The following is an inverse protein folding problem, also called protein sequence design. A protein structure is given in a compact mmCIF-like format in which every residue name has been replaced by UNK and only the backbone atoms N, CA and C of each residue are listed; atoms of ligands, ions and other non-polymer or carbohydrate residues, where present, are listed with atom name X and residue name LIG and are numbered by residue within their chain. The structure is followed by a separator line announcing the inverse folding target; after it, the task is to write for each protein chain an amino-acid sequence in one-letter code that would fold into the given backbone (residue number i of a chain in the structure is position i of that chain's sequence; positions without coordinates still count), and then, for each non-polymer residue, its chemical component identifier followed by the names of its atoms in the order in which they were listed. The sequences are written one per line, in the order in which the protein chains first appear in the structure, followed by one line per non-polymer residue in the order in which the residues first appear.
data_IF_144939101544
#
_entry.id   IF_144939101544
#
_cell.length_a   1.000
_cell.length_b   1.000
_cell.length_c   1.000
_cell.angle_alpha   90.00
_cell.angle_beta   90.00
_cell.angle_gamma   90.00
#
_symmetry.space_group_name_H-M   'P 1'
#
loop_
_entity.id
_entity.type
_entity.pdbx_description
1 polymer ?
#
# COMPACT_ATOMS: atom_id res chain seq x y z
N UNK A 1 -4.31 63.62 60.41
CA UNK A 1 -3.06 63.71 58.78
C UNK A 1 -3.22 62.60 57.82
N UNK A 2 -3.52 62.44 57.17
CA UNK A 2 -3.99 61.24 56.16
C UNK A 2 -2.78 61.31 54.89
N UNK A 3 -2.09 60.41 54.36
CA UNK A 3 -1.27 60.00 53.10
C UNK A 3 -0.81 58.64 53.18
N UNK A 4 -1.33 57.91 52.29
CA UNK A 4 -1.26 57.20 50.41
C UNK A 4 0.00 57.26 50.14
N UNK A 5 0.25 55.53 50.09
CA UNK A 5 0.87 55.08 49.30
C UNK A 5 1.29 53.66 49.00
N UNK A 6 0.78 52.78 48.17
CA UNK A 6 0.27 51.99 47.06
C UNK A 6 0.02 51.06 46.39
N UNK A 7 -0.83 50.73 45.42
CA UNK A 7 -1.42 49.53 45.04
C UNK A 7 -0.10 48.93 43.83
N UNK A 8 0.49 47.88 44.01
CA UNK A 8 0.43 47.37 42.63
C UNK A 8 1.02 45.44 43.09
N UNK A 9 0.69 45.18 43.09
CA UNK A 9 0.81 43.51 43.40
C UNK A 9 0.12 42.38 42.13
N UNK A 10 0.64 42.37 41.25
CA UNK A 10 0.67 41.16 39.96
C UNK A 10 -0.53 40.24 39.97
N UNK A 11 -1.65 40.02 39.72
CA UNK A 11 -2.37 38.97 39.40
C UNK A 11 -1.77 38.42 38.01
N UNK A 12 -0.45 37.17 38.27
CA UNK A 12 -0.54 36.21 37.62
C UNK A 12 -1.50 35.63 37.52
N UNK A 13 -2.67 35.26 36.35
CA UNK A 13 -3.27 34.17 36.52
C UNK A 13 -2.63 32.72 35.52
N UNK A 14 -2.38 31.50 36.20
CA UNK A 14 -1.73 31.11 35.99
C UNK A 14 -3.02 30.05 34.75
N UNK A 15 -3.29 30.27 33.64
CA UNK A 15 -4.35 29.80 32.57
C UNK A 15 -3.17 28.23 32.50
N UNK A 16 -3.88 27.16 33.10
CA UNK A 16 -3.17 26.08 32.40
C UNK A 16 -4.35 25.56 31.35
N UNK A 17 -3.78 25.63 29.89
CA UNK A 17 -4.16 25.04 28.77
C UNK A 17 -3.69 23.67 28.58
N UNK A 18 -4.80 22.61 28.79
CA UNK A 18 -4.59 21.44 29.04
C UNK A 18 -4.64 21.34 27.58
N UNK A 19 -3.31 21.35 26.98
CA UNK A 19 -3.27 20.41 25.12
C UNK A 19 -3.88 19.19 25.75
N UNK A 20 -4.96 19.62 24.52
CA UNK A 20 -5.64 18.25 24.11
C UNK A 20 -4.80 17.45 23.20
N UNK A 21 -3.74 16.32 24.02
CA UNK A 21 -2.59 15.82 23.43
C UNK A 21 -3.56 14.63 22.56
N UNK A 22 -3.46 14.69 21.22
CA UNK A 22 -4.17 13.63 20.55
C UNK A 22 -3.93 12.41 21.19
N UNK A 23 -4.51 10.73 21.05
CA UNK A 23 -4.58 10.09 21.98
C UNK A 23 -3.16 9.61 21.26
N UNK A 24 -2.06 8.84 21.79
CA UNK A 24 -0.97 8.71 21.29
C UNK A 24 -1.14 7.18 20.17
N UNK A 25 -0.60 7.52 19.29
CA UNK A 25 -0.65 6.02 18.23
C UNK A 25 -0.18 4.67 18.79
N UNK A 26 -0.90 3.98 18.95
CA UNK A 26 -0.92 2.61 19.22
C UNK A 26 -0.52 1.34 18.38
N UNK A 27 -0.30 1.51 17.03
CA UNK A 27 -0.06 0.66 16.17
C UNK A 27 -0.10 1.55 14.90
N UNK A 28 1.09 0.60 14.24
CA UNK A 28 1.48 1.45 12.25
C UNK A 28 0.23 0.74 11.95
N UNK A 29 -0.68 1.90 10.98
CA UNK A 29 -1.54 1.54 9.87
C UNK A 29 -1.75 1.55 9.22
N UNK A 30 -0.44 2.03 8.31
CA UNK A 30 -0.18 2.49 7.10
C UNK A 30 0.16 1.34 6.17
N UNK A 31 0.04 1.27 4.91
CA UNK A 31 0.11 0.20 4.22
C UNK A 31 2.15 0.20 3.96
N UNK A 32 2.59 -1.40 4.28
CA UNK A 32 3.72 -0.95 4.56
C UNK A 32 4.86 -0.67 3.62
N UNK A 33 4.31 -0.57 2.13
CA UNK A 33 4.91 0.23 1.02
C UNK A 33 5.26 1.62 1.35
N UNK A 34 4.07 2.76 2.27
CA UNK A 34 4.18 3.78 2.52
C UNK A 34 5.63 4.30 3.46
N UNK A 35 6.35 2.76 4.34
CA UNK A 35 7.29 3.10 4.56
C UNK A 35 8.89 2.78 3.76
N UNK A 36 8.72 2.47 2.42
CA UNK A 36 9.81 2.30 1.14
C UNK A 36 10.59 3.31 1.47
N UNK A 37 11.92 3.11 0.92
CA UNK A 37 12.67 4.02 0.70
C UNK A 37 12.67 5.20 -0.69
N UNK A 38 13.07 6.03 -0.84
CA UNK A 38 12.12 6.57 -2.23
C UNK A 38 13.48 7.29 -2.81
N UNK A 39 13.38 7.24 -4.13
CA UNK A 39 14.80 7.54 -5.03
C UNK A 39 15.48 9.06 -3.99
N UNK A 40 14.68 9.88 -3.44
CA UNK A 40 15.71 11.12 -2.46
C UNK A 40 16.27 10.24 -1.76
N UNK A 41 15.71 9.23 -0.89
CA UNK A 41 16.21 8.87 0.36
C UNK A 41 18.10 7.95 0.13
N UNK A 42 18.45 7.59 -1.42
CA UNK A 42 19.36 7.12 -1.50
C UNK A 42 20.09 7.86 -2.61
N UNK A 43 21.35 7.68 -3.02
CA UNK A 43 22.37 8.08 -3.43
C UNK A 43 21.66 8.84 -4.56
N UNK A 44 21.75 9.48 -5.47
CA UNK A 44 21.15 9.70 -6.80
C UNK A 44 21.53 8.81 -7.92
N UNK A 45 22.83 8.53 -7.48
CA UNK A 45 23.68 7.52 -9.07
C UNK A 45 23.15 5.94 -8.49
N UNK A 46 21.99 5.59 -7.45
CA UNK A 46 21.90 4.42 -7.20
C UNK A 46 20.50 3.89 -7.96
N UNK A 47 20.61 2.92 -8.63
CA UNK A 47 19.42 2.72 -9.35
C UNK A 47 18.31 1.35 -8.66
N UNK A 48 17.02 1.81 -8.71
CA UNK A 48 15.85 1.13 -8.37
C UNK A 48 15.98 -0.27 -8.96
N UNK A 49 16.03 -1.38 -8.64
CA UNK A 49 16.08 -2.62 -9.02
C UNK A 49 14.57 -3.30 -9.27
N UNK A 50 13.60 -3.16 -8.02
CA UNK A 50 12.54 -3.78 -7.92
C UNK A 50 11.77 -3.78 -6.87
N UNK A 51 10.58 -4.11 -6.67
CA UNK A 51 9.94 -4.36 -5.64
C UNK A 51 9.07 -5.24 -5.73
N UNK A 52 8.67 -5.95 -4.97
CA UNK A 52 7.62 -7.60 -4.54
C UNK A 52 6.85 -6.48 -3.47
N UNK A 53 5.67 -7.33 -3.16
CA UNK A 53 4.54 -7.42 -2.01
C UNK A 53 3.42 -8.67 -1.80
N UNK A 54 3.78 -8.95 -1.06
CA UNK A 54 3.01 -10.46 -0.43
C UNK A 54 2.23 -10.28 0.44
N UNK A 55 0.65 -10.81 0.11
CA UNK A 55 -0.15 -10.29 1.78
C UNK A 55 0.05 -11.51 2.52
N UNK A 56 -0.51 -11.70 3.31
CA UNK A 56 -1.08 -13.24 4.40
C UNK A 56 -1.36 -14.17 3.59
N UNK A 57 -2.44 -13.92 2.71
CA UNK A 57 -2.60 -15.33 1.54
C UNK A 57 -1.34 -15.62 0.65
N UNK A 58 -0.53 -14.34 -0.03
CA UNK A 58 0.36 -14.87 -0.73
C UNK A 58 1.22 -15.86 -0.18
N UNK A 59 1.42 -15.38 1.16
CA UNK A 59 2.42 -15.86 2.36
C UNK A 59 2.08 -17.40 2.63
N UNK A 60 0.68 -17.54 2.89
CA UNK A 60 0.46 -18.88 2.98
C UNK A 60 0.16 -20.06 2.07
N UNK A 61 0.59 -19.03 0.76
CA UNK A 61 0.54 -20.41 -0.35
C UNK A 61 2.24 -20.33 -0.81
N UNK A 62 3.06 -19.50 -0.63
CA UNK A 62 4.20 -19.64 -0.97
C UNK A 62 5.27 -20.67 -0.17
N UNK A 63 4.47 -20.75 1.34
CA UNK A 63 5.73 -21.12 1.84
C UNK A 63 5.48 -23.02 2.24
N UNK A 64 7.08 -23.56 2.21
CA UNK A 64 7.11 -25.13 2.45
C UNK A 64 6.74 -25.13 3.72
N UNK A 65 6.36 -27.01 4.35
CA UNK A 65 5.81 -26.77 5.83
C UNK A 65 6.54 -26.20 6.66
N UNK A 66 7.55 -25.75 6.62
CA UNK A 66 8.28 -25.07 7.61
C UNK A 66 8.56 -23.36 7.97
N UNK A 67 6.92 -23.15 8.00
CA UNK A 67 7.00 -21.43 8.57
C UNK A 67 7.97 -21.13 9.17
N UNK A 68 9.14 -20.21 8.72
CA UNK A 68 10.05 -19.66 9.85
C UNK A 68 8.91 -18.65 10.43
N UNK A 69 9.15 -18.95 12.08
CA UNK A 69 8.37 -18.37 13.40
C UNK A 69 8.51 -16.48 13.15
N UNK A 70 9.36 -16.27 12.00
CA UNK A 70 9.38 -14.59 11.46
C UNK A 70 8.58 -14.17 10.68
N UNK A 71 7.76 -14.86 9.64
CA UNK A 71 6.56 -14.97 9.23
C UNK A 71 5.06 -15.45 9.27
N UNK A 72 5.63 -16.01 11.05
CA UNK A 72 3.66 -16.23 10.97
C UNK A 72 2.77 -15.08 11.99
N UNK A 73 2.00 -14.79 10.85
CA UNK A 73 1.18 -13.79 11.26
C UNK A 73 1.67 -12.47 10.68
N UNK A 74 1.88 -12.36 9.54
CA UNK A 74 2.60 -11.30 8.60
C UNK A 74 0.96 -11.36 8.27
N UNK A 75 0.87 -9.94 8.03
CA UNK A 75 -0.52 -9.04 6.97
C UNK A 75 0.01 -8.86 5.56
N UNK A 76 0.94 -7.71 5.89
CA UNK A 76 2.03 -7.81 4.70
C UNK A 76 3.21 -7.95 4.66
N UNK A 77 3.97 -8.27 3.60
CA UNK A 77 5.83 -8.10 3.89
C UNK A 77 5.87 -7.63 1.94
N UNK A 78 6.72 -6.09 2.55
CA UNK A 78 7.05 -5.09 1.33
C UNK A 78 8.16 -5.78 1.05
N UNK A 79 9.43 -5.49 0.13
CA UNK A 79 10.48 -5.81 -0.25
C UNK A 79 10.74 -4.93 -1.31
N UNK A 80 11.90 -4.24 -1.52
CA UNK A 80 12.42 -2.97 -2.45
C UNK A 80 14.25 -3.45 -2.25
N UNK A 81 14.55 -3.35 -3.47
CA UNK A 81 16.09 -3.26 -3.79
C UNK A 81 16.67 -2.02 -4.79
N UNK A 82 17.90 -1.82 -4.45
CA UNK A 82 18.71 -0.57 -4.66
C UNK A 82 19.89 -1.06 -5.35
N UNK A 83 20.41 -1.05 -5.95
CA UNK A 83 21.46 -1.97 -7.08
C UNK A 83 22.35 -0.04 -7.05
N UNK A 84 23.75 0.26 -6.16
CA UNK A 84 24.41 1.09 -6.76
C UNK A 84 25.41 0.85 -8.20
N UNK A 85 26.06 2.12 -8.36
CA UNK A 85 26.90 1.95 -9.02
C UNK A 85 27.82 1.30 -9.33
N UNK A 86 29.37 0.50 -9.96
CA UNK A 86 30.26 0.05 -9.95
C UNK A 86 31.45 0.50 -9.32
N UNK A 87 31.24 1.84 -9.51
CA UNK A 87 31.95 2.97 -8.67
C UNK A 87 31.96 2.98 -7.25
N UNK A 88 30.41 3.03 -6.83
CA UNK A 88 30.05 2.68 -5.17
C UNK A 88 30.93 2.23 -4.42
N UNK A 89 31.18 2.06 -2.97
CA UNK A 89 31.63 1.62 -1.81
C UNK A 89 30.72 0.27 -1.37
N UNK A 90 28.94 0.29 -2.22
CA UNK A 90 28.45 -0.33 -1.72
C UNK A 90 27.87 -1.57 -3.34
N UNK A 91 27.61 -2.44 -2.71
CA UNK A 91 27.18 -3.27 -3.78
C UNK A 91 25.39 -3.53 -4.33
N UNK A 92 24.72 -3.30 -2.99
CA UNK A 92 23.55 -3.77 -2.75
C UNK A 92 22.64 -3.09 -1.21
N UNK A 93 21.25 -2.21 -1.47
CA UNK A 93 20.50 -2.35 -0.50
C UNK A 93 18.94 -3.00 -0.59
N UNK A 94 18.89 -3.77 0.50
CA UNK A 94 17.38 -4.20 0.13
C UNK A 94 16.73 -3.90 1.52
N UNK A 95 15.75 -3.74 1.60
CA UNK A 95 14.37 -3.29 2.63
C UNK A 95 13.66 -4.27 2.60
N UNK A 96 13.18 -4.99 3.22
CA UNK A 96 12.01 -5.64 3.79
C UNK A 96 11.36 -5.12 4.63
N UNK A 97 9.97 -4.76 4.79
CA UNK A 97 8.82 -4.06 6.00
C UNK A 97 7.55 -5.34 6.16
N UNK A 98 7.60 -5.46 7.10
CA UNK A 98 6.47 -6.48 8.06
C UNK A 98 5.46 -5.67 8.59
N UNK A 99 4.40 -5.82 8.32
CA UNK A 99 3.33 -5.47 8.74
C UNK A 99 2.43 -6.73 9.67
N UNK A 100 2.18 -6.75 11.26
CA UNK A 100 1.43 -7.92 12.02
C UNK A 100 0.52 -6.86 12.17
N UNK A 101 -0.60 -8.13 12.87
CA UNK A 101 -1.66 -7.50 13.32
C UNK A 101 -1.81 -7.08 15.09
N UNK A 102 -0.35 -7.00 15.15
CA UNK A 102 -0.22 -6.44 16.76
C UNK A 102 0.56 -6.49 17.26
N UNK A 103 1.67 -5.56 18.03
CA UNK A 103 2.62 -5.42 18.64
C UNK A 103 3.37 -6.71 18.48
N UNK A 104 2.63 -7.59 20.03
CA UNK A 104 3.30 -8.76 20.73
C UNK A 104 3.26 -9.76 19.71
N UNK A 105 2.44 -9.94 18.39
CA UNK A 105 3.11 -10.11 17.03
C UNK A 105 4.36 -10.02 16.58
N UNK A 106 4.55 -8.87 16.46
CA UNK A 106 6.00 -8.00 15.67
C UNK A 106 7.36 -8.17 16.81
N UNK A 107 6.78 -8.50 18.16
CA UNK A 107 7.81 -8.55 19.04
C UNK A 107 8.23 -9.98 19.23
N UNK A 108 6.96 -11.24 18.84
CA UNK A 108 7.32 -12.24 18.70
C UNK A 108 8.12 -12.58 17.40
N UNK A 109 7.84 -12.25 16.06
CA UNK A 109 8.57 -11.82 14.78
C UNK A 109 10.34 -11.74 15.03
N UNK A 110 10.55 -10.98 15.25
CA UNK A 110 11.54 -10.22 15.48
C UNK A 110 12.03 -10.96 16.32
N UNK A 111 11.49 -11.32 17.43
CA UNK A 111 12.73 -12.60 18.32
C UNK A 111 12.98 -14.12 17.49
N UNK A 112 11.84 -14.38 17.27
CA UNK A 112 12.11 -15.40 16.34
C UNK A 112 13.14 -15.33 15.10
N UNK A 113 13.40 -14.18 14.45
CA UNK A 113 14.09 -14.63 13.82
C UNK A 113 15.67 -15.23 14.59
N UNK A 114 16.34 -16.07 13.60
CA UNK A 114 17.65 -16.71 14.34
C UNK A 114 18.32 -16.45 12.94
N UNK A 115 19.60 -16.27 12.34
CA UNK A 115 20.51 -15.94 11.26
C UNK A 115 20.79 -17.40 11.25
N UNK A 116 21.79 -18.18 10.59
CA UNK A 116 22.44 -18.83 10.70
C UNK A 116 24.17 -18.84 11.31
N UNK A 117 24.50 -19.91 11.17
CA UNK A 117 26.12 -19.64 11.98
C UNK A 117 26.89 -18.64 10.97
N UNK A 118 26.92 -18.48 10.30
CA UNK A 118 27.62 -17.82 10.02
C UNK A 118 26.95 -15.90 9.71
N UNK A 119 26.34 -15.92 10.81
CA UNK A 119 26.10 -14.06 11.48
C UNK A 119 26.37 -14.58 12.98
N UNK A 120 26.97 -12.94 12.83
CA UNK A 120 27.15 -12.57 14.44
C UNK A 120 26.21 -11.24 14.78
N UNK A 121 25.65 -11.25 15.72
CA UNK A 121 25.06 -9.70 16.57
C UNK A 121 26.21 -8.90 16.62
N UNK A 122 26.46 -8.07 16.43
CA UNK A 122 27.33 -6.63 16.39
C UNK A 122 26.54 -5.58 17.61
N UNK A 123 27.15 -5.34 18.52
CA UNK A 123 26.63 -4.32 19.35
C UNK A 123 26.74 -2.65 18.77
N UNK A 124 25.09 -2.24 18.48
CA UNK A 124 25.32 -1.13 17.83
C UNK A 124 23.56 -0.33 18.89
N UNK A 125 23.94 1.29 18.51
CA UNK A 125 22.43 1.50 18.90
C UNK A 125 21.61 1.07 18.46
N UNK A 126 20.19 1.07 19.46
CA UNK A 126 19.16 0.59 18.90
C UNK A 126 17.87 1.53 17.99
N UNK A 127 17.74 1.42 16.86
CA UNK A 127 16.28 1.75 16.28
C UNK A 127 15.55 1.23 16.48
N UNK A 128 14.43 2.33 16.66
CA UNK A 128 12.63 1.98 17.23
C UNK A 128 12.64 1.32 18.70
N UNK A 129 11.76 0.61 18.91
CA UNK A 129 11.67 0.18 19.99
C UNK A 129 12.44 -0.92 21.02
N UNK A 130 12.79 -1.90 19.78
CA UNK A 130 14.00 -3.04 19.63
C UNK A 130 14.69 -3.75 18.43
N UNK A 131 16.04 -3.03 18.44
CA UNK A 131 16.60 -4.09 17.19
C UNK A 131 17.41 -4.69 17.54
N UNK A 132 17.76 -5.47 16.13
CA UNK A 132 19.04 -6.50 16.28
C UNK A 132 20.41 -5.87 14.78
N UNK A 133 21.06 -6.18 15.22
CA UNK A 133 22.17 -5.69 14.02
C UNK A 133 22.93 -6.91 13.85
N UNK A 134 22.52 -7.30 12.90
CA UNK A 134 23.95 -8.73 12.34
C UNK A 134 24.70 -8.07 11.26
N UNK A 135 26.00 -8.92 11.48
CA UNK A 135 27.03 -9.04 10.28
C UNK A 135 27.38 -10.72 10.22
N UNK A 136 27.66 -10.12 8.63
CA UNK A 136 28.27 -11.14 8.05
C UNK A 136 29.63 -12.04 8.45
N UNK A 137 30.04 -13.33 8.90
CA UNK A 137 31.41 -13.65 9.32
C UNK A 137 32.17 -13.93 8.61
N UNK A 138 31.73 -15.12 7.27
CA UNK A 138 32.60 -15.49 6.69
C UNK A 138 32.70 -14.29 5.14
N UNK A 139 33.00 -13.35 5.31
CA UNK A 139 33.94 -12.39 4.25
C UNK A 139 34.87 -13.04 3.94
N UNK A 140 35.58 -12.46 2.73
CA UNK A 140 36.72 -13.03 2.21
C UNK A 140 37.52 -12.10 3.05
N UNK A 141 38.86 -12.81 3.28
CA UNK A 141 39.78 -11.59 4.31
C UNK A 141 40.06 -10.60 3.58
N UNK A 142 39.79 -10.84 2.11
CA UNK A 142 40.67 -9.72 1.43
C UNK A 142 40.08 -10.18 -0.47
N UNK A 143 38.86 -9.20 -0.68
CA UNK A 143 38.13 -8.18 0.38
C UNK A 143 37.26 -7.78 1.10
N UNK A 144 37.45 -7.44 2.51
CA UNK A 144 36.43 -7.45 3.40
C UNK A 144 35.30 -7.00 3.07
N UNK A 145 34.48 -7.54 2.70
CA UNK A 145 32.93 -7.32 2.37
C UNK A 145 32.23 -7.46 3.53
N UNK A 146 32.10 -6.24 4.50
CA UNK A 146 31.00 -6.05 5.02
C UNK A 146 29.52 -6.21 4.67
N UNK A 147 28.97 -7.13 5.15
CA UNK A 147 27.42 -7.14 5.02
C UNK A 147 26.49 -7.35 6.46
N UNK A 148 25.79 -6.28 6.12
CA UNK A 148 25.03 -5.63 7.94
C UNK A 148 23.83 -6.00 7.42
N UNK A 149 23.07 -6.44 8.10
CA UNK A 149 21.71 -6.26 8.22
C UNK A 149 21.24 -5.45 9.46
N UNK A 150 19.65 -4.69 9.57
CA UNK A 150 19.38 -4.03 10.65
C UNK A 150 17.99 -4.36 10.47
N UNK A 151 17.62 -5.54 11.73
CA UNK A 151 15.94 -5.73 12.05
C UNK A 151 15.79 -5.17 13.13
N UNK A 152 14.72 -4.04 12.99
CA UNK A 152 14.22 -3.10 13.88
C UNK A 152 12.43 -2.95 14.21
N UNK A 153 12.13 -3.37 15.28
CA UNK A 153 11.17 -3.00 15.06
C UNK A 153 10.18 -1.80 15.81
N UNK A 154 8.78 -0.63 15.23
CA UNK A 154 8.56 0.33 15.64
C UNK A 154 6.63 -0.29 15.39
N UNK A 155 6.34 -0.12 16.94
CA UNK A 155 4.71 -0.87 17.41
C UNK A 155 4.82 -2.38 16.86
N UNK A 156 3.75 -2.25 15.99
CA UNK A 156 3.04 -3.43 15.31
C UNK A 156 3.87 -3.98 13.79
N UNK A 157 5.02 -3.10 13.36
CA UNK A 157 6.07 -3.21 12.02
C UNK A 157 7.46 -3.38 12.61
N UNK A 158 7.70 -4.41 11.37
CA UNK A 158 9.61 -4.35 11.76
C UNK A 158 9.83 -4.09 10.51
N UNK A 159 10.98 -3.16 10.39
CA UNK A 159 11.63 -3.06 8.98
C UNK A 159 12.97 -4.08 9.23
N UNK A 160 13.68 -4.43 7.79
CA UNK A 160 14.73 -4.79 7.64
C UNK A 160 15.18 -3.91 6.75
N UNK A 161 16.73 -3.77 7.27
CA UNK A 161 17.34 -2.73 6.02
C UNK A 161 19.04 -3.93 6.26
N UNK A 162 19.00 -4.27 4.67
CA UNK A 162 20.41 -5.27 4.49
C UNK A 162 21.48 -4.26 3.72
N UNK A 163 22.28 -4.48 3.61
CA UNK A 163 23.41 -3.18 2.95
C UNK A 163 24.83 -4.26 2.74
N UNK A 164 25.08 -4.63 1.45
CA UNK A 164 26.08 -5.32 1.03
C UNK A 164 27.35 -4.25 0.05
N UNK A 165 28.63 -4.22 0.73
CA UNK A 165 29.61 -3.83 0.82
C UNK A 165 30.51 -4.06 -0.65
N UNK A 166 30.47 -3.18 -1.41
CA UNK A 166 31.54 -3.78 -2.31
C UNK A 166 33.00 -4.13 -1.89
N UNK A 167 33.55 -4.52 -3.24
CA UNK A 167 34.88 -5.01 -3.07
C UNK A 167 35.69 -4.20 -2.24
N UNK A 168 35.14 -2.69 -1.74
CA UNK A 168 36.57 -1.60 -1.50
C UNK A 168 35.85 -1.34 0.18
N UNK A 169 35.12 -2.16 0.58
CA UNK A 169 35.19 -2.11 2.13
C UNK A 169 33.91 -1.50 2.28
N UNK A 170 33.02 -2.33 3.57
CA UNK A 170 32.35 -1.41 4.37
C UNK A 170 32.63 -1.65 6.12
N UNK A 171 32.82 -0.63 6.34
CA UNK A 171 34.00 -0.56 7.70
C UNK A 171 33.28 -0.90 8.70
N UNK A 172 31.67 -0.94 9.06
CA UNK A 172 31.15 -0.55 10.04
C UNK A 172 29.42 -0.83 9.95
N UNK A 173 28.39 -1.14 10.78
CA UNK A 173 26.82 -0.90 10.39
C UNK A 173 26.26 0.68 10.51
N UNK A 174 26.70 1.65 9.90
CA UNK A 174 26.03 3.12 10.97
C UNK A 174 25.38 3.45 9.04
N UNK A 175 25.87 3.32 7.93
CA UNK A 175 25.49 2.99 7.22
C UNK A 175 23.87 2.95 7.12
N UNK A 176 23.97 1.26 7.30
CA UNK A 176 22.54 -0.21 7.35
C UNK A 176 21.82 1.13 8.53
N UNK A 177 21.93 1.67 9.70
CA UNK A 177 21.58 1.98 10.73
C UNK A 177 20.80 3.37 10.63
N UNK A 178 21.64 3.83 9.77
CA UNK A 178 21.24 5.67 9.05
C UNK A 178 19.72 5.24 8.36
N UNK A 179 20.01 3.93 7.47
CA UNK A 179 18.98 3.69 6.44
C UNK A 179 17.90 2.62 7.31
N UNK A 180 17.95 2.58 8.33
CA UNK A 180 17.01 1.87 9.36
C UNK A 180 16.17 3.24 10.09
N UNK A 181 17.12 4.09 10.67
CA UNK A 181 16.37 5.30 10.96
C UNK A 181 15.35 6.16 10.29
N UNK A 182 16.08 5.89 8.80
CA UNK A 182 15.19 7.01 8.29
C UNK A 182 13.94 6.25 7.73
N UNK A 183 14.18 4.59 7.71
CA UNK A 183 12.21 4.18 7.68
C UNK A 183 11.78 4.36 9.03
N UNK A 184 12.65 4.29 10.26
CA UNK A 184 11.85 4.53 11.19
C UNK A 184 11.10 5.33 11.78
N UNK A 185 11.53 6.90 11.09
CA UNK A 185 11.16 8.21 11.10
C UNK A 185 10.00 7.93 10.54
N UNK A 186 9.62 7.57 8.49
CA UNK A 186 8.41 7.10 7.91
C UNK A 186 7.65 6.47 8.81
N UNK A 187 8.09 5.12 9.24
CA UNK A 187 6.86 4.61 10.14
C UNK A 187 6.53 5.37 11.28
N UNK A 188 7.21 6.51 11.85
CA UNK A 188 6.67 7.38 12.85
C UNK A 188 5.71 8.85 12.41
N UNK A 189 6.25 9.04 11.57
CA UNK A 189 5.14 9.85 10.62
C UNK A 189 3.73 9.42 10.21
N UNK A 190 4.37 8.56 9.30
CA UNK A 190 2.89 7.83 8.49
C UNK A 190 2.44 6.41 9.73
N UNK A 191 2.72 6.44 10.67
CA UNK A 191 1.94 5.60 11.59
C UNK A 191 0.71 5.73 11.99
N UNK A 192 -0.45 6.80 11.59
CA UNK A 192 -1.54 6.88 11.24
C UNK A 192 -1.52 7.68 9.93
N UNK A 193 -2.02 7.10 8.43
CA UNK A 193 -1.77 7.92 7.36
C UNK A 193 -3.18 9.22 7.73
N UNK A 194 -3.01 10.13 7.47
CA UNK A 194 -3.32 11.20 7.58
C UNK A 194 -5.17 11.24 6.97
N UNK A 195 -5.07 10.83 5.81
CA UNK A 195 -6.48 10.09 5.36
C UNK A 195 -7.01 9.38 6.14
N UNK A 196 -6.68 8.69 6.39
CA UNK A 196 -7.16 7.52 7.70
C UNK A 196 -7.95 7.96 9.41
N UNK A 197 -6.97 8.99 9.08
CA UNK A 197 -7.09 10.08 10.15
C UNK A 197 -8.52 10.91 10.52
N UNK A 198 -8.53 11.16 9.21
CA UNK A 198 -9.91 11.79 8.32
C UNK A 198 -10.94 11.12 8.64
N UNK A 199 -10.75 10.51 7.89
CA UNK A 199 -11.88 9.28 7.89
C UNK A 199 -12.74 8.83 9.54
N UNK A 200 -11.64 8.69 10.56
CA UNK A 200 -11.83 8.29 11.80
C UNK A 200 -12.08 9.93 12.54
N UNK A 201 -12.42 10.91 12.43
CA UNK A 201 -12.77 12.14 12.98
C UNK A 201 -14.10 12.24 12.52
N UNK A 202 -14.20 12.00 11.27
CA UNK A 202 -15.31 11.89 10.63
C UNK A 202 -16.21 10.83 10.71
N UNK A 203 -15.77 9.58 11.99
CA UNK A 203 -16.63 8.54 12.08
C UNK A 203 -17.11 7.63 10.74
N UNK A 204 -15.75 7.62 10.31
CA UNK A 204 -15.77 6.83 9.06
C UNK A 204 -15.14 5.21 8.98
N UNK A 205 -15.57 4.19 8.50
CA UNK A 205 -14.23 3.53 8.37
C UNK A 205 -13.05 3.27 8.09
N UNK A 206 -12.41 2.49 8.35
CA UNK A 206 -10.88 2.60 7.21
C UNK A 206 -11.48 1.83 6.24
N UNK A 207 -11.48 2.39 5.06
CA UNK A 207 -11.87 1.94 3.40
C UNK A 207 -11.46 0.48 2.70
N UNK A 208 -9.88 0.38 2.81
CA UNK A 208 -9.47 -0.30 2.93
C UNK A 208 -9.66 -1.89 3.31
N UNK A 209 -10.20 -1.83 4.21
CA UNK A 209 -11.15 -3.20 4.66
C UNK A 209 -12.33 -3.43 3.86
N UNK A 210 -12.71 -2.61 3.40
CA UNK A 210 -13.85 -2.97 2.51
C UNK A 210 -13.27 -3.44 1.27
N UNK A 211 -12.42 -2.95 0.16
CA UNK A 211 -12.30 -3.92 -1.02
C UNK A 211 -12.10 -5.20 -0.89
N UNK A 212 -12.34 -5.50 -2.29
CA UNK A 212 -12.33 -7.18 -2.49
C UNK A 212 -10.85 -7.84 -2.13
N UNK A 213 -11.25 -8.69 -1.82
CA UNK A 213 -9.75 -9.49 -1.10
C UNK A 213 -9.45 -10.48 -1.86
N UNK A 214 -8.42 -11.21 -1.77
CA UNK A 214 -7.87 -12.32 -2.78
C UNK A 214 -9.05 -13.47 -2.56
N UNK A 215 -9.46 -13.71 -1.60
CA UNK A 215 -10.17 -14.86 -1.41
C UNK A 215 -11.45 -14.46 -1.86
N UNK A 216 -12.09 -13.45 -1.69
CA UNK A 216 -12.87 -13.02 -2.44
C UNK A 216 -13.23 -13.18 -4.08
N UNK A 217 -12.16 -12.28 -4.66
CA UNK A 217 -11.80 -12.68 -6.07
C UNK A 217 -11.44 -13.93 -6.60
N UNK A 218 -10.63 -15.39 -5.81
CA UNK A 218 -10.89 -16.68 -6.19
C UNK A 218 -11.97 -16.92 -6.16
N UNK A 219 -13.07 -16.73 -5.25
CA UNK A 219 -14.36 -16.94 -5.04
C UNK A 219 -15.51 -16.66 -6.21
N UNK A 220 -15.31 -15.09 -7.04
CA UNK A 220 -15.88 -14.97 -7.78
C UNK A 220 -15.45 -15.53 -9.42
N UNK A 221 -14.12 -15.95 -9.27
CA UNK A 221 -13.13 -15.27 -10.55
C UNK A 221 -12.93 -17.58 -10.60
N UNK A 222 -13.93 -18.33 -11.25
CA UNK A 222 -13.51 -19.66 -11.59
C UNK A 222 -12.04 -20.01 -12.59
N UNK A 223 -11.79 -19.19 -12.73
CA UNK A 223 -10.54 -19.12 -13.96
C UNK A 223 -9.34 -18.74 -12.96
N UNK A 224 -8.49 -19.54 -12.80
CA UNK A 224 -6.97 -18.82 -12.03
C UNK A 224 -7.82 -17.89 -10.91
N UNK A 225 -8.60 -17.78 -10.37
CA UNK A 225 -8.89 -16.48 -9.58
C UNK A 225 -8.07 -16.57 -8.39
N UNK A 226 -7.69 -17.80 -8.02
CA UNK A 226 -6.09 -17.73 -6.32
C UNK A 226 -4.86 -17.08 -7.14
N UNK A 227 -4.65 -16.73 -8.28
CA UNK A 227 -4.06 -15.77 -8.89
C UNK A 227 -3.38 -14.34 -8.60
N UNK A 228 -5.05 -13.93 -8.29
CA UNK A 228 -4.95 -12.18 -8.43
C UNK A 228 -3.91 -12.14 -6.93
N UNK A 229 -3.07 -11.06 -7.47
CA UNK A 229 -1.86 -10.49 -6.24
C UNK A 229 -2.29 -8.97 -6.40
N UNK A 230 -1.90 -8.51 -5.24
CA UNK A 230 -1.61 -6.64 -5.31
C UNK A 230 -0.30 -6.72 -6.12
N UNK A 231 -0.73 -5.41 -7.29
CA UNK A 231 0.29 -5.04 -8.07
C UNK A 231 1.80 -4.57 -7.60
N UNK A 232 2.79 -4.99 -7.92
CA UNK A 232 3.86 -4.45 -7.23
C UNK A 232 4.44 -3.35 -8.48
N UNK A 233 3.50 -3.43 -9.52
CA UNK A 233 3.86 -2.48 -10.62
C UNK A 233 3.26 -0.98 -10.28
N UNK A 234 1.72 -1.01 -9.60
CA UNK A 234 1.03 -0.19 -8.92
C UNK A 234 0.66 -0.58 -7.90
N UNK A 235 1.28 0.11 -6.60
CA UNK A 235 0.94 0.04 -5.40
C UNK A 235 -0.06 0.93 -5.35
N UNK A 236 -1.43 0.32 -4.28
CA UNK A 236 -2.49 1.39 -4.15
C UNK A 236 -1.96 2.22 -2.69
N UNK A 237 -3.10 3.39 -2.86
CA UNK A 237 -2.82 4.58 -1.84
C UNK A 237 -3.86 5.21 -1.74
N UNK A 238 -3.57 6.02 -0.47
CA UNK A 238 -4.75 7.02 -0.77
C UNK A 238 -4.75 8.15 -1.93
N UNK A 239 -5.68 8.86 -1.58
CA UNK A 239 -6.26 9.82 -2.63
C UNK A 239 -6.99 10.85 -2.17
N UNK A 240 -5.84 11.95 -1.75
CA UNK A 240 -6.97 13.32 -1.28
C UNK A 240 -6.75 14.06 -2.38
N UNK A 241 -8.06 15.08 -2.48
CA UNK A 241 -8.83 15.96 -3.21
C UNK A 241 -7.57 16.69 -3.94
N UNK A 242 -5.89 16.91 -3.16
CA UNK A 242 -5.09 17.80 -4.06
C UNK A 242 -4.48 17.58 -4.95
N UNK A 243 -4.71 15.68 -4.87
CA UNK A 243 -3.93 14.81 -5.75
C UNK A 243 -4.59 14.86 -7.17
N UNK A 244 -5.59 15.53 -7.55
CA UNK A 244 -6.24 15.94 -8.95
C UNK A 244 -5.76 17.10 -8.99
N UNK A 245 -5.65 17.13 -10.60
CA UNK A 245 -5.82 18.40 -11.19
C UNK A 245 -6.97 19.69 -10.57
N UNK A 246 -6.88 21.08 -11.03
CA UNK A 246 -7.76 22.10 -10.63
C UNK A 246 -8.78 21.89 -10.59
N UNK A 247 -9.46 21.37 -11.86
CA UNK A 247 -11.02 21.37 -12.42
C UNK A 247 -11.39 20.10 -11.23
N UNK A 248 -10.92 18.96 -11.13
CA UNK A 248 -11.24 17.66 -10.39
C UNK A 248 -11.30 18.25 -9.02
N UNK A 249 -9.74 18.71 -8.30
CA UNK A 249 -9.93 19.28 -6.95
C UNK A 249 -10.81 19.88 -6.95
N UNK A 250 -11.68 21.15 -7.22
CA UNK A 250 -12.82 22.23 -7.00
C UNK A 250 -13.80 21.21 -7.04
N UNK A 251 -14.19 20.27 -7.94
CA UNK A 251 -15.75 19.78 -7.75
C UNK A 251 -15.48 18.62 -6.35
N UNK A 252 -14.36 17.85 -6.21
CA UNK A 252 -14.45 17.09 -5.08
C UNK A 252 -14.65 17.90 -3.89
N UNK A 253 -13.55 18.89 -3.60
CA UNK A 253 -14.01 19.81 -2.50
C UNK A 253 -15.32 20.29 -2.30
N UNK A 254 -15.87 20.67 -3.44
CA UNK A 254 -17.38 21.23 -3.32
C UNK A 254 -18.28 19.87 -3.10
N UNK A 255 -18.14 18.77 -3.54
CA UNK A 255 -18.83 17.71 -2.80
C UNK A 255 -18.66 17.41 -1.63
N UNK A 256 -17.42 17.98 -0.84
CA UNK A 256 -16.48 17.71 0.32
C UNK A 256 -16.44 16.13 0.43
N UNK A 257 -16.24 15.34 -0.76
CA UNK A 257 -15.47 14.19 -0.43
C UNK A 257 -13.97 14.69 0.42
N UNK A 258 -13.92 13.31 1.51
CA UNK A 258 -13.13 13.18 2.45
C UNK A 258 -11.77 12.79 2.00
N UNK A 259 -11.84 11.50 1.61
CA UNK A 259 -10.15 10.83 0.46
C UNK A 259 -11.18 10.10 -0.08
N UNK A 260 -10.07 8.48 -0.50
CA UNK A 260 -10.47 7.81 -1.25
C UNK A 260 -9.46 6.77 -1.52
N UNK A 261 -9.47 5.18 -1.28
CA UNK A 261 -8.54 4.51 -1.53
C UNK A 261 -8.66 4.17 -2.51
N UNK A 262 -7.22 3.59 -3.32
CA UNK A 262 -7.59 2.62 -4.34
C UNK A 262 -6.51 1.55 -4.36
N UNK A 263 -6.77 0.68 -5.13
CA UNK A 263 -5.66 -0.61 -5.37
C UNK A 263 -5.84 -1.72 -6.17
N UNK A 264 -4.43 -1.82 -6.73
CA UNK A 264 -4.51 -2.52 -8.22
C UNK A 264 -3.98 -3.56 -8.23
N UNK A 265 -4.60 -4.61 -8.86
CA UNK A 265 -4.47 -5.90 -8.70
C UNK A 265 -4.16 -6.65 -10.01
N UNK A 266 -3.32 -7.59 -9.90
CA UNK A 266 -2.63 -8.75 -11.00
C UNK A 266 -2.58 -9.75 -11.39
N UNK A 267 -3.20 -10.34 -11.65
CA UNK A 267 -2.96 -12.15 -12.16
C UNK A 267 -1.60 -12.33 -12.58
N UNK A 268 -0.77 -13.22 -11.41
CA UNK A 268 0.42 -13.62 -11.91
C UNK A 268 0.24 -14.99 -13.12
N UNK A 269 0.26 -14.50 -13.95
CA UNK A 269 -0.31 -15.66 -15.29
C UNK A 269 1.23 -15.48 -16.08
N UNK A 270 2.01 -17.09 -16.05
CA UNK A 270 2.52 -17.44 -17.44
C UNK A 270 1.95 -17.33 -18.45
N UNK A 271 2.63 -17.02 -19.46
CA UNK A 271 2.11 -16.36 -20.92
C UNK A 271 1.07 -17.54 -21.44
N UNK A 272 0.88 -18.59 -21.25
CA UNK A 272 0.01 -19.83 -22.09
C UNK A 272 -1.30 -19.57 -21.44
N UNK A 273 -1.31 -18.89 -19.94
CA UNK A 273 -2.66 -19.01 -18.90
C UNK A 273 -3.38 -17.78 -19.49
N UNK A 274 -2.21 -16.66 -20.03
CA UNK A 274 -2.93 -15.31 -20.23
C UNK A 274 -4.19 -15.60 -21.29
N UNK A 275 -3.98 -16.23 -21.65
CA UNK A 275 -4.85 -16.22 -23.04
C UNK A 275 -5.86 -17.36 -22.69
N UNK A 276 -6.19 -17.99 -21.84
CA UNK A 276 -7.82 -18.65 -20.88
C UNK A 276 -8.03 -17.45 -20.06
N UNK A 277 -7.47 -16.23 -19.29
CA UNK A 277 -8.27 -15.94 -18.30
C UNK A 277 -8.63 -14.79 -18.93
N UNK A 278 -10.34 -14.28 -18.16
CA UNK A 278 -11.03 -13.50 -18.79
C UNK A 278 -10.84 -11.82 -17.97
N UNK A 279 -9.70 -12.20 -17.18
CA UNK A 279 -9.16 -10.89 -16.64
C UNK A 279 -7.48 -11.09 -16.10
N UNK A 280 -7.14 -10.02 -16.26
CA UNK A 280 -5.47 -10.10 -15.60
C UNK A 280 -5.87 -8.30 -14.93
N UNK A 281 -6.05 -7.38 -15.02
CA UNK A 281 -5.43 -6.30 -14.11
C UNK A 281 -6.98 -6.11 -13.53
N UNK A 282 -7.22 -5.54 -12.06
CA UNK A 282 -8.20 -5.13 -11.31
C UNK A 282 -7.80 -3.59 -10.86
N UNK A 283 -8.49 -2.81 -11.24
CA UNK A 283 -8.44 -1.78 -10.80
C UNK A 283 -9.89 -1.44 -9.52
N UNK A 284 -10.02 -1.32 -8.44
CA UNK A 284 -11.05 -1.05 -7.01
C UNK A 284 -10.40 0.41 -6.51
N UNK A 285 -11.42 1.21 -6.29
CA UNK A 285 -11.24 2.69 -5.18
C UNK A 285 -12.71 2.22 -4.35
N UNK A 286 -12.36 2.98 -3.65
CA UNK A 286 -13.41 3.64 -2.69
C UNK A 286 -13.28 5.27 -2.41
N UNK A 287 -14.26 6.25 -2.52
CA UNK A 287 -14.08 7.73 -2.02
C UNK A 287 -15.24 7.56 -1.29
N UNK A 288 -15.16 8.41 -0.29
CA UNK A 288 -15.91 8.65 1.13
C UNK A 288 -16.28 9.78 1.06
N UNK A 289 -17.79 10.18 0.91
CA UNK A 289 -18.61 11.27 1.38
C UNK A 289 -18.85 11.82 2.13
N UNK A 290 -19.71 12.88 2.65
CA UNK A 290 -20.17 12.89 4.22
C UNK A 290 -21.66 12.46 4.34
N UNK A 291 -22.28 11.99 3.04
CA UNK A 291 -23.50 11.18 2.89
C UNK A 291 -24.00 10.78 1.56
N UNK A 292 -25.09 10.04 1.61
CA UNK A 292 -25.60 9.47 0.73
C UNK A 292 -25.72 10.49 -0.68
N UNK A 293 -26.57 11.58 -0.49
CA UNK A 293 -26.91 12.84 -1.28
C UNK A 293 -25.54 13.19 -2.01
N UNK A 294 -24.57 13.50 -1.01
CA UNK A 294 -23.26 14.11 -2.09
C UNK A 294 -22.92 12.89 -2.38
N UNK A 295 -22.32 11.43 -2.00
CA UNK A 295 -22.13 10.26 -2.96
C UNK A 295 -22.36 10.59 -4.10
N UNK A 296 -24.05 10.27 -4.19
CA UNK A 296 -24.36 10.43 -5.47
C UNK A 296 -24.44 11.36 -6.99
N UNK A 297 -24.16 12.60 -6.33
CA UNK A 297 -23.40 13.72 -6.71
C UNK A 297 -22.23 13.22 -7.15
N UNK A 298 -21.16 13.03 -7.01
CA UNK A 298 -20.06 12.19 -6.41
C UNK A 298 -20.06 11.41 -7.49
N UNK A 299 -20.93 9.92 -8.25
CA UNK A 299 -21.18 9.25 -8.70
C UNK A 299 -21.49 10.03 -10.46
N UNK A 300 -22.38 11.16 -10.18
CA UNK A 300 -22.67 12.03 -11.59
C UNK A 300 -21.11 12.49 -12.06
N UNK A 301 -20.16 13.00 -11.25
CA UNK A 301 -19.40 13.66 -11.92
C UNK A 301 -18.03 12.71 -12.09
N UNK A 302 -18.02 11.25 -11.76
CA UNK A 302 -17.02 10.52 -12.05
C UNK A 302 -16.92 10.25 -13.56
N UNK A 303 -15.93 10.51 -14.16
CA UNK A 303 -15.51 10.44 -15.35
C UNK A 303 -14.90 9.09 -15.51
N UNK A 304 -15.40 8.42 -17.24
CA UNK A 304 -14.89 6.84 -16.60
C UNK A 304 -14.10 6.44 -18.00
N UNK A 305 -14.12 5.37 -18.82
CA UNK A 305 -12.88 5.30 -19.71
C UNK A 305 -13.28 6.34 -20.36
N UNK A 306 -12.16 6.86 -21.06
CA UNK A 306 -12.09 7.76 -21.79
C UNK A 306 -12.05 7.48 -23.45
N UNK A 307 -12.48 8.01 -24.00
CA UNK A 307 -13.10 7.71 -25.75
C UNK A 307 -14.44 6.23 -25.81
N UNK A 308 -14.83 5.77 -24.47
CA UNK A 308 -15.79 5.03 -24.30
C UNK A 308 -17.36 5.97 -24.13
N UNK A 309 -18.34 5.14 -24.88
CA UNK A 309 -19.74 6.23 -24.47
C UNK A 309 -20.01 5.42 -23.24
N UNK A 310 -20.66 5.79 -22.30
CA UNK A 310 -21.80 5.80 -21.07
C UNK A 310 -22.69 4.46 -21.38
N UNK A 311 -22.49 3.28 -20.93
CA UNK A 311 -23.38 2.81 -21.47
C UNK A 311 -24.63 2.59 -20.40
N UNK A 312 -26.14 1.69 -20.72
CA UNK A 312 -27.06 1.49 -19.80
C UNK A 312 -26.66 0.59 -18.92
N UNK A 313 -26.73 0.56 -17.66
CA UNK A 313 -26.38 -0.27 -17.01
C UNK A 313 -27.45 -1.39 -17.16
N UNK A 314 -26.65 -2.91 -17.18
CA UNK A 314 -26.95 -4.07 -17.64
C UNK A 314 -27.86 -4.70 -16.01
N UNK A 315 -27.22 -4.51 -14.75
CA UNK A 315 -27.77 -5.22 -13.66
C UNK A 315 -27.20 -3.55 -12.85
N UNK A 316 -28.11 -3.46 -11.94
CA UNK A 316 -28.42 -2.44 -10.94
C UNK A 316 -26.95 -2.69 -9.67
N UNK A 317 -25.93 -1.87 -9.43
CA UNK A 317 -24.71 -2.53 -8.16
C UNK A 317 -25.30 -0.85 -7.45
N UNK A 318 -25.24 -1.16 -5.99
CA UNK A 318 -25.59 -0.34 -5.21
C UNK A 318 -26.97 0.72 -5.61
N UNK A 319 -26.99 1.67 -4.92
CA UNK A 319 -28.25 2.93 -4.98
C UNK A 319 -27.57 3.58 -6.23
N UNK A 320 -27.12 3.82 -7.05
CA UNK A 320 -27.07 3.74 -8.55
C UNK A 320 -25.55 3.44 -9.01
N UNK A 321 -25.59 3.25 -10.23
CA UNK A 321 -24.68 2.68 -11.51
C UNK A 321 -24.55 3.68 -12.49
N UNK A 322 -22.86 3.48 -13.30
CA UNK A 322 -22.60 4.11 -14.30
C UNK A 322 -21.91 3.18 -14.67
N UNK A 323 -21.53 2.75 -16.15
CA UNK A 323 -20.96 1.54 -16.52
C UNK A 323 -20.36 2.15 -17.96
N UNK A 324 -18.97 1.68 -18.37
CA UNK A 324 -18.30 1.51 -19.31
C UNK A 324 -17.65 0.57 -20.03
N UNK A 325 -18.26 -0.37 -21.03
CA UNK A 325 -17.43 -1.37 -21.39
C UNK A 325 -17.04 -0.81 -23.07
N UNK A 326 -15.57 -1.30 -23.29
CA UNK A 326 -14.98 -1.05 -24.64
C UNK A 326 -13.19 -1.97 -24.65
N UNK A 327 -13.07 -2.18 -25.96
CA UNK A 327 -11.78 -2.65 -27.09
C UNK A 327 -11.59 -1.73 -26.90
N UNK A 328 -10.22 -1.86 -26.68
CA UNK A 328 -9.48 -0.78 -26.51
C UNK A 328 -7.74 -1.32 -27.61
N UNK A 329 -7.56 -0.33 -28.23
CA UNK A 329 -5.85 -1.13 -29.19
C UNK A 329 -4.84 -0.16 -28.32
N UNK A 330 -3.84 -0.89 -28.01
CA UNK A 330 -2.60 0.01 -27.96
C UNK A 330 -1.65 -0.01 -29.08
N UNK A 331 -1.50 1.23 -29.18
CA UNK A 331 -1.05 1.85 -30.17
C UNK A 331 0.26 1.61 -30.89
N UNK A 332 0.99 0.66 -30.00
CA UNK A 332 2.33 0.34 -29.60
C UNK A 332 2.72 -0.69 -29.92
N UNK A 333 1.69 -2.22 -29.46
CA UNK A 333 1.56 -3.28 -29.95
C UNK A 333 0.55 -4.15 -30.68
N UNK A 334 -0.19 -2.96 -31.11
CA UNK A 334 -1.70 -3.37 -31.85
C UNK A 334 -2.26 -4.77 -31.08
N UNK A 335 -1.65 -5.18 -29.86
CA UNK A 335 -3.02 -5.48 -29.06
C UNK A 335 -4.30 -5.09 -28.67
N UNK A 336 -5.43 -5.64 -28.46
CA UNK A 336 -6.86 -5.15 -28.23
C UNK A 336 -6.77 -5.96 -26.91
N UNK A 337 -7.05 -5.14 -25.91
CA UNK A 337 -7.88 -5.21 -24.20
C UNK A 337 -9.42 -4.77 -24.35
N UNK A 338 -9.78 -5.98 -23.51
CA UNK A 338 -11.03 -5.55 -23.27
C UNK A 338 -11.41 -5.45 -21.78
N UNK A 339 -11.62 -3.58 -21.66
CA UNK A 339 -11.80 -3.05 -20.39
C UNK A 339 -13.40 -2.72 -20.28
N UNK A 340 -13.51 -3.20 -18.87
CA UNK A 340 -14.75 -2.50 -18.31
C UNK A 340 -14.59 -2.01 -17.05
N UNK A 341 -15.82 -0.77 -17.15
CA UNK A 341 -15.69 0.06 -15.69
C UNK A 341 -17.06 0.02 -15.21
N UNK A 342 -17.27 -0.47 -13.93
CA UNK A 342 -18.33 0.11 -12.96
C UNK A 342 -18.36 0.92 -12.02
N UNK A 343 -18.98 2.58 -11.95
CA UNK A 343 -18.57 3.48 -11.52
C UNK A 343 -20.01 2.99 -10.32
N UNK A 344 -20.15 3.09 -9.19
CA UNK A 344 -21.51 2.75 -8.62
C UNK A 344 -21.31 3.55 -7.03
N UNK A 345 -22.41 3.95 -6.17
CA UNK A 345 -23.08 4.28 -4.89
C UNK A 345 -23.30 3.32 -4.16
N UNK A 346 -22.62 3.53 -3.06
CA UNK A 346 -23.57 2.90 -1.91
C UNK A 346 -23.89 3.54 -0.41
N UNK A 347 -24.97 4.15 0.11
CA UNK A 347 -24.68 4.97 1.15
C UNK A 347 -23.44 6.17 1.02
N UNK A 348 -22.69 6.66 1.98
CA UNK A 348 -21.85 7.81 1.46
C UNK A 348 -20.51 7.13 1.06
N UNK A 349 -20.23 6.14 0.41
CA UNK A 349 -19.05 5.81 -0.89
C UNK A 349 -19.60 5.68 -1.84
N UNK A 350 -18.96 6.18 -2.91
CA UNK A 350 -18.58 6.11 -3.79
C UNK A 350 -17.45 4.76 -4.67
N UNK A 351 -17.92 3.44 -5.49
CA UNK A 351 -17.03 2.60 -5.48
C UNK A 351 -16.53 2.67 -7.03
N UNK A 352 -15.55 2.06 -7.28
CA UNK A 352 -14.66 1.55 -8.71
C UNK A 352 -14.64 0.27 -8.95
N UNK A 353 -14.81 -0.88 -9.88
CA UNK A 353 -14.14 -1.75 -10.29
C UNK A 353 -14.15 -1.34 -11.65
N UNK A 354 -12.76 -1.39 -12.17
CA UNK A 354 -12.41 -1.60 -13.71
C UNK A 354 -11.43 -2.89 -13.77
N UNK A 355 -11.81 -3.27 -14.59
CA UNK A 355 -11.47 -4.92 -15.17
C UNK A 355 -10.92 -4.94 -16.30
N UNK A 356 -9.58 -5.45 -16.76
CA UNK A 356 -9.08 -5.36 -17.92
C UNK A 356 -8.97 -7.01 -18.29
N UNK A 357 -8.80 -7.39 -19.28
CA UNK A 357 -8.61 -9.03 -20.13
C UNK A 357 -7.14 -8.29 -20.17
N UNK A 358 -6.51 -10.08 -20.59
CA UNK A 358 -5.12 -9.71 -21.11
C UNK A 358 -4.62 -9.08 -22.50
N UNK A 359 -3.90 -8.93 -22.87
CA UNK A 359 -3.75 -8.44 -24.17
C UNK A 359 -3.95 -9.52 -25.07
N UNK A 360 -4.44 -9.61 -26.65
CA UNK A 360 -5.46 -10.40 -27.25
C UNK A 360 -4.90 -9.27 -28.84
N UNK A 361 -4.47 -10.63 -29.38
CA UNK A 361 -3.90 -9.98 -31.22
C UNK A 361 -5.17 -9.86 -31.92
N UNK A 362 -4.83 -8.04 -32.58
CA UNK A 362 -5.75 -7.27 -33.54
C UNK A 362 -7.20 -8.16 -33.80
N UNK A 363 -6.65 -9.65 -34.19
CA UNK A 363 -7.73 -9.96 -34.88
C UNK A 363 -8.63 -11.22 -33.85
N UNK A 364 -8.48 -10.63 -32.84
CA UNK A 364 -9.31 -12.11 -31.94
C UNK A 364 -10.66 -10.83 -32.15
N UNK A 365 -11.94 -11.91 -32.00
CA UNK A 365 -13.27 -11.39 -32.28
C UNK A 365 -13.20 -10.88 -30.53
N UNK A 366 -13.05 -9.72 -30.20
CA UNK A 366 -13.37 -8.96 -28.83
C UNK A 366 -15.07 -9.43 -27.87
N UNK A 367 -15.52 -10.15 -29.08
CA UNK A 367 -17.19 -9.87 -28.56
C UNK A 367 -17.42 -10.65 -27.27
N UNK A 368 -17.01 -11.81 -27.27
CA UNK A 368 -16.72 -12.94 -26.28
C UNK A 368 -15.91 -12.27 -24.94
N UNK A 369 -14.56 -11.91 -25.27
CA UNK A 369 -13.95 -11.27 -24.54
C UNK A 369 -14.70 -10.35 -23.65
N UNK A 370 -15.28 -9.42 -24.27
CA UNK A 370 -15.85 -8.16 -23.57
C UNK A 370 -16.73 -8.31 -22.82
N UNK A 371 -17.72 -9.62 -23.71
CA UNK A 371 -19.10 -10.07 -22.36
C UNK A 371 -18.91 -10.86 -21.25
N UNK A 372 -17.31 -11.87 -21.20
CA UNK A 372 -17.12 -12.16 -20.06
C UNK A 372 -16.36 -11.55 -18.92
N UNK A 373 -15.57 -10.51 -19.50
CA UNK A 373 -14.80 -9.29 -18.80
C UNK A 373 -16.14 -8.47 -18.31
N UNK A 374 -17.02 -8.39 -18.98
CA UNK A 374 -18.03 -7.44 -18.38
C UNK A 374 -18.93 -8.01 -16.76
N UNK A 375 -19.06 -9.33 -17.82
CA UNK A 375 -19.67 -10.43 -16.48
C UNK A 375 -19.06 -10.09 -15.15
N UNK A 376 -17.57 -10.52 -15.39
CA UNK A 376 -17.05 -10.77 -13.95
C UNK A 376 -16.62 -9.63 -13.12
N UNK A 377 -16.37 -8.39 -13.70
CA UNK A 377 -16.38 -6.86 -13.67
C UNK A 377 -17.68 -6.69 -12.40
N UNK A 378 -19.12 -7.11 -13.46
CA UNK A 378 -20.24 -7.04 -12.65
C UNK A 378 -20.59 -7.86 -11.17
N UNK A 379 -19.74 -9.31 -11.18
CA UNK A 379 -19.71 -10.03 -10.27
C UNK A 379 -18.52 -9.15 -8.61
N UNK A 380 -17.75 -9.04 -9.63
CA UNK A 380 -16.57 -8.31 -8.31
C UNK A 380 -17.33 -6.97 -7.90
N UNK A 381 -18.18 -6.08 -8.64
CA UNK A 381 -18.90 -4.62 -8.76
C UNK A 381 -19.92 -4.96 -7.56
N UNK A 382 -20.73 -5.84 -7.66
CA UNK A 382 -21.89 -6.72 -6.86
C UNK A 382 -21.34 -6.99 -5.34
N UNK A 383 -19.98 -7.51 -5.42
CA UNK A 383 -19.19 -8.17 -4.38
C UNK A 383 -19.03 -7.30 -3.32
N UNK A 384 -18.18 -6.14 -3.74
CA UNK A 384 -17.48 -4.75 -3.67
C UNK A 384 -18.82 -4.00 -3.04
N UNK A 385 -20.26 -3.79 -3.44
CA UNK A 385 -21.52 -2.80 -3.01
C UNK A 385 -21.63 -4.18 -1.71
N UNK A 386 -21.92 -5.48 -1.26
CA UNK A 386 -22.02 -5.88 -0.40
C UNK A 386 -20.93 -5.40 0.57
N UNK A 387 -19.64 -5.81 0.65
CA UNK A 387 -18.87 -5.22 1.50
C UNK A 387 -19.23 -3.70 1.86
N UNK A 388 -19.99 -2.73 1.10
CA UNK A 388 -19.75 -1.28 1.44
C UNK A 388 -21.50 -1.32 2.17
N UNK A 389 -21.95 -2.43 2.18
CA UNK A 389 -23.39 -2.33 2.64
C UNK A 389 -23.39 -2.50 4.33
N UNK A 390 -22.59 -3.37 4.21
CA UNK A 390 -22.09 -3.80 5.97
C UNK A 390 -21.54 -3.13 6.95
N UNK A 391 -22.23 -1.96 6.44
CA UNK A 391 -21.03 -0.61 7.38
C UNK A 391 -22.01 1.18 7.17
#
# INVERSE_FOLDING_TARGET
MKLKTSILGLVIGVWLVAACQAPAVTRVNGDAWEYALLLEDVPADWTFEGQSLQTAYDLALSQPVTVTESLKDVQQLYSQRYVPPPSSEYAELDLDILIYGSVEQAQAGLRAEKMNAEWEIVSAPTVGDESQVWRYKNTPETPNQGLYRVDFRYLNAIGSVTLFGSSKVVPNADEAIAYAQKVLEKMKAEALPASLAKLQSANRPDVRALLLTQEQLKALDPVLGERWQVSAERLGGWTDNAEFGEPASGVLNRLGRLTGYQLYMAKALSESERNDSVGFMLFQQISVYPDAATAAKGLQVMVGVPNAPELTARTAVGDGTRWWSTALVNKNSQDTIALTEINFFVGPYVASVQLQSSPRPQNTDMTQVLAENEKLATAMALKLAENLRGK
#
